data_IF_610241589792
#
_entry.id   IF_610241589792
#
_cell.length_a   1.000
_cell.length_b   1.000
_cell.length_c   1.000
_cell.angle_alpha   90.00
_cell.angle_beta   90.00
_cell.angle_gamma   90.00
#
_symmetry.space_group_name_H-M   'P 1'
#
loop_
_entity.id
_entity.type
_entity.pdbx_description
1 polymer ?
#
# COMPACT_ATOMS: atom_id res chain seq x y z
N UNK A 1 -1.03 1.81 -14.74
CA UNK A 1 -1.23 0.49 -13.99
C UNK A 1 -2.32 0.64 -13.42
N UNK A 2 -3.75 0.40 -13.36
CA UNK A 2 -4.55 0.44 -12.49
C UNK A 2 -5.01 -0.28 -11.57
N UNK A 3 -4.19 -0.93 -10.98
CA UNK A 3 -3.92 -1.69 -9.83
C UNK A 3 -3.22 -0.86 -9.03
N UNK A 4 -2.43 0.32 -9.16
CA UNK A 4 -1.53 1.61 -8.52
C UNK A 4 -2.24 2.42 -7.86
N UNK A 5 -3.15 2.29 -9.15
CA UNK A 5 -4.21 3.56 -9.02
C UNK A 5 -5.71 3.38 -8.38
N UNK A 6 -5.65 2.30 -8.42
CA UNK A 6 -6.76 1.90 -7.10
C UNK A 6 -6.24 1.62 -5.94
N UNK A 7 -5.11 1.43 -5.67
CA UNK A 7 -4.55 1.34 -3.95
C UNK A 7 -4.27 2.98 -3.99
N UNK A 8 -3.74 3.36 -4.64
CA UNK A 8 -3.42 5.20 -4.11
C UNK A 8 -4.89 5.40 -3.55
N UNK A 9 -6.04 5.50 -4.67
CA UNK A 9 -7.34 5.62 -4.04
C UNK A 9 -7.26 5.63 -3.05
N UNK A 10 -7.64 4.07 -2.43
CA UNK A 10 -7.88 3.43 -1.36
C UNK A 10 -7.63 3.58 0.01
N UNK A 11 -6.26 3.79 -0.10
CA UNK A 11 -5.29 4.26 0.83
C UNK A 11 -6.10 5.21 2.28
N UNK A 12 -6.75 6.15 1.82
CA UNK A 12 -7.59 6.95 2.60
C UNK A 12 -8.76 6.16 3.09
N UNK A 13 -9.81 5.92 1.82
CA UNK A 13 -11.25 5.07 2.54
C UNK A 13 -11.20 3.76 3.03
N UNK A 14 -10.06 3.08 3.09
CA UNK A 14 -10.04 2.11 3.41
C UNK A 14 -9.46 1.81 4.90
N UNK A 15 -9.05 3.28 5.57
CA UNK A 15 -8.84 3.74 7.05
C UNK A 15 -9.48 3.01 8.20
N UNK A 16 -10.83 3.06 7.76
CA UNK A 16 -11.95 3.02 8.72
C UNK A 16 -12.02 1.67 8.49
N UNK A 17 -11.78 0.56 7.80
CA UNK A 17 -12.12 -0.47 8.04
C UNK A 17 -11.40 -1.18 8.50
N UNK A 18 -10.09 -0.86 8.78
CA UNK A 18 -8.83 -1.84 9.37
C UNK A 18 -9.23 -1.65 10.83
N UNK A 19 -8.86 -3.22 11.72
CA UNK A 19 -8.94 -3.42 12.83
C UNK A 19 -7.49 -2.23 13.49
N UNK A 20 -7.51 -2.28 14.88
CA UNK A 20 -6.89 -1.44 15.85
C UNK A 20 -5.20 -2.73 15.37
N UNK A 21 -4.13 -2.03 14.63
CA UNK A 21 -2.47 -3.12 14.39
C UNK A 21 -3.16 -3.74 12.95
N UNK A 22 -4.25 -3.89 12.48
CA UNK A 22 -4.31 -4.28 11.27
C UNK A 22 -3.34 -3.97 9.93
N UNK A 23 -3.62 -4.94 9.16
CA UNK A 23 -2.59 -4.88 8.18
C UNK A 23 -3.16 -4.66 6.43
N UNK A 24 -2.35 -3.34 5.62
CA UNK A 24 -3.37 -3.13 4.37
C UNK A 24 -2.45 -3.68 3.38
N UNK A 25 -2.82 -5.23 2.94
CA UNK A 25 -1.47 -5.64 1.41
C UNK A 25 -2.30 -5.42 0.93
N UNK A 26 -0.85 -5.19 -0.46
CA UNK A 26 -1.13 -4.43 -1.39
C UNK A 26 -0.22 -5.02 -2.33
N UNK A 27 -1.05 -5.77 -3.16
CA UNK A 27 -0.18 -6.75 -4.32
C UNK A 27 -0.46 -6.70 -5.81
N UNK A 28 0.23 -6.94 -6.64
CA UNK A 28 0.13 -6.85 -8.15
C UNK A 28 0.27 -5.07 -8.28
N UNK A 29 1.14 -4.96 -7.83
CA UNK A 29 1.67 -3.23 -8.05
C UNK A 29 2.80 -3.50 -8.89
N UNK A 30 3.17 -2.46 -10.13
CA UNK A 30 4.09 -2.90 -11.28
C UNK A 30 5.21 -2.30 -10.48
N UNK A 31 6.33 -2.42 -10.92
CA UNK A 31 7.49 -1.74 -10.29
C UNK A 31 7.60 -0.54 -10.20
N UNK A 32 7.34 0.46 -11.71
CA UNK A 32 7.34 1.38 -12.08
C UNK A 32 6.62 1.87 -11.39
N UNK A 33 5.66 1.57 -10.35
CA UNK A 33 4.42 2.43 -10.01
C UNK A 33 5.14 2.17 -8.31
N UNK A 34 5.66 1.34 -8.08
CA UNK A 34 6.02 1.33 -6.64
C UNK A 34 6.02 2.70 -5.70
N UNK A 35 6.83 3.53 -6.55
CA UNK A 35 7.25 5.08 -5.31
C UNK A 35 5.82 5.55 -5.28
N UNK A 36 5.18 5.69 -6.40
CA UNK A 36 3.49 6.62 -6.47
C UNK A 36 2.81 5.66 -5.39
N UNK A 37 2.66 4.60 -4.94
CA UNK A 37 2.33 4.28 -4.13
C UNK A 37 2.38 3.95 -2.88
N UNK A 38 3.78 3.66 -2.58
CA UNK A 38 4.54 4.23 -1.35
C UNK A 38 4.24 5.33 -0.53
N UNK A 39 4.59 6.66 -1.77
CA UNK A 39 4.13 7.57 -1.29
C UNK A 39 2.63 8.13 -1.23
N UNK A 40 1.83 7.44 -1.91
CA UNK A 40 0.70 7.64 -1.05
C UNK A 40 -0.15 7.19 0.16
N UNK A 41 0.63 5.76 0.05
CA UNK A 41 0.78 5.27 1.44
C UNK A 41 1.28 6.03 3.03
N UNK A 42 2.44 6.42 2.56
CA UNK A 42 2.83 7.66 3.65
C UNK A 42 2.29 8.50 3.80
N UNK A 43 1.56 8.90 2.97
CA UNK A 43 0.47 10.17 2.61
C UNK A 43 -0.81 10.00 3.53
N UNK A 44 -1.28 8.91 3.49
CA UNK A 44 -2.09 8.55 4.36
C UNK A 44 -1.72 7.88 6.05
N UNK A 45 -0.54 8.11 6.43
CA UNK A 45 -0.51 7.66 7.48
C UNK A 45 -0.20 6.41 8.17
N UNK A 46 0.13 5.45 6.91
CA UNK A 46 0.72 4.56 6.78
C UNK A 46 2.18 4.05 6.93
N UNK A 47 2.87 2.95 7.32
CA UNK A 47 4.12 2.08 7.62
C UNK A 47 3.92 1.46 6.65
N UNK A 48 4.87 1.26 6.02
CA UNK A 48 5.26 -0.11 5.24
C UNK A 48 6.24 -1.10 6.12
N UNK A 49 5.54 -2.23 6.25
CA UNK A 49 6.59 -3.11 7.63
C UNK A 49 7.07 -4.49 6.67
N UNK A 50 6.82 -4.47 5.17
CA UNK A 50 7.43 -5.57 4.60
C UNK A 50 7.05 -5.08 3.22
N UNK A 51 7.88 -5.92 2.45
CA UNK A 51 8.13 -5.93 0.62
C UNK A 51 8.60 -7.05 0.41
N UNK A 52 7.65 -7.10 -0.63
CA UNK A 52 8.34 -8.69 -2.05
C UNK A 52 8.04 -7.76 -3.04
N UNK A 53 9.23 -8.50 -3.27
CA UNK A 53 8.98 -8.26 -5.10
C UNK A 53 9.53 -9.16 -5.89
N UNK A 54 8.77 -9.62 -6.89
CA UNK A 54 9.07 -10.71 -7.79
C UNK A 54 9.06 -10.16 -9.44
N UNK A 55 10.28 -10.31 -10.39
CA UNK A 55 10.47 -9.58 -11.64
C UNK A 55 9.42 -8.38 -11.46
N UNK A 56 8.95 -8.24 -12.23
CA UNK A 56 8.08 -6.88 -12.18
C UNK A 56 7.05 -6.36 -11.48
N UNK A 57 6.72 -7.57 -10.59
CA UNK A 57 5.45 -7.32 -9.68
C UNK A 57 5.79 -6.96 -8.18
N UNK A 58 5.54 -6.47 -7.43
CA UNK A 58 5.64 -6.04 -5.90
C UNK A 58 4.39 -6.09 -4.86
N UNK A 59 4.84 -6.43 -3.75
CA UNK A 59 3.62 -6.51 -2.99
C UNK A 59 3.99 -6.19 -1.13
N UNK A 60 3.20 -4.75 -1.13
CA UNK A 60 3.61 -4.25 -0.03
C UNK A 60 2.37 -4.62 1.61
N UNK A 61 2.97 -4.62 2.48
CA UNK A 61 2.48 -4.90 3.58
C UNK A 61 2.32 -3.82 4.50
N UNK A 62 1.50 -2.86 4.87
CA UNK A 62 1.41 -1.37 5.78
C UNK A 62 0.48 -1.48 6.82
N UNK A 63 0.38 -0.72 7.83
CA UNK A 63 -0.30 -0.13 9.02
C UNK A 63 -0.33 1.10 9.02
N UNK A 64 -1.35 1.49 9.52
CA UNK A 64 -1.42 2.56 10.06
C UNK A 64 -0.03 2.97 11.48
N UNK A 65 0.12 4.29 11.49
CA UNK A 65 0.98 4.61 12.23
C UNK A 65 0.19 4.63 13.50
N UNK A 66 0.86 4.24 14.80
CA UNK A 66 0.06 4.80 16.26
C UNK A 66 -0.09 6.11 16.41
#
# INVERSE_FOLDING_TARGET
NIIADVICYLCGPVKKHLLEGGTFICSGIIREREEDVQRALAAAGYTVCNRLAKGEWVCLAAKLAA
#
